data_IF_271412425478
#
_entry.id   IF_271412425478
#
_cell.length_a   1.000
_cell.length_b   1.000
_cell.length_c   1.000
_cell.angle_alpha   90.00
_cell.angle_beta   90.00
_cell.angle_gamma   90.00
#
_symmetry.space_group_name_H-M   'P 1'
#
loop_
_entity.id
_entity.type
_entity.pdbx_description
1 polymer ?
#
# COMPACT_ATOMS: atom_id res chain seq x y z
N UNK A 1 -0.61 1.26 -11.52
CA UNK A 1 -0.11 1.44 -10.32
C UNK A 1 -0.66 2.74 -9.57
N UNK A 2 -0.31 2.55 -8.63
CA UNK A 2 -0.52 3.64 -7.85
C UNK A 2 -0.03 3.69 -6.43
N UNK A 3 -0.05 5.07 -5.39
CA UNK A 3 0.33 5.25 -4.32
C UNK A 3 -0.42 4.82 -3.11
N UNK A 4 0.10 4.03 -2.33
CA UNK A 4 -0.60 3.98 -0.69
C UNK A 4 0.60 4.60 0.40
N UNK A 5 0.17 5.24 2.02
CA UNK A 5 0.63 6.10 2.67
C UNK A 5 1.91 4.67 3.02
N UNK A 6 2.77 4.77 3.82
CA UNK A 6 3.56 3.70 4.81
C UNK A 6 2.66 3.36 6.13
N UNK A 7 2.59 1.92 5.55
CA UNK A 7 1.78 1.51 6.87
C UNK A 7 -0.11 1.51 6.99
N UNK A 8 -0.21 2.12 5.84
CA UNK A 8 -1.56 2.15 5.75
C UNK A 8 -2.56 1.06 5.05
N UNK A 9 -2.45 0.03 5.67
CA UNK A 9 -3.27 -1.16 5.04
C UNK A 9 -4.62 -1.35 4.42
N UNK A 10 -5.44 0.12 5.09
CA UNK A 10 -6.87 -0.17 4.54
C UNK A 10 -6.65 0.74 3.12
N UNK A 11 -6.08 1.66 2.86
CA UNK A 11 -5.42 2.09 1.43
C UNK A 11 -4.70 1.03 0.48
N UNK A 12 -4.09 0.09 0.83
CA UNK A 12 -3.68 -0.54 -0.11
C UNK A 12 -5.10 -1.53 -0.39
N UNK A 13 -5.85 -1.84 0.88
CA UNK A 13 -6.96 -3.20 0.73
C UNK A 13 -8.12 -2.39 -0.24
N UNK A 14 -8.13 -1.11 -0.28
CA UNK A 14 -9.20 -0.41 -1.17
C UNK A 14 -8.16 -0.34 -2.71
N UNK A 15 -7.18 -0.16 -2.91
CA UNK A 15 -6.31 -0.41 -4.13
C UNK A 15 -6.41 -1.62 -5.02
N UNK A 16 -5.78 -2.68 -4.20
CA UNK A 16 -6.26 -4.14 -4.30
C UNK A 16 -7.80 -4.42 -4.94
N UNK A 17 -9.16 -3.95 -3.93
CA UNK A 17 -10.24 -4.04 -4.54
C UNK A 17 -11.28 -3.46 -5.56
N UNK A 18 -10.04 -2.75 -6.18
CA UNK A 18 -10.86 -2.50 -7.46
C UNK A 18 -9.96 -2.52 -8.59
N UNK A 19 -8.70 -3.85 -8.51
CA UNK A 19 -8.22 -4.58 -9.15
C UNK A 19 -6.94 -3.82 -10.22
N UNK A 20 -6.36 -3.00 -9.52
CA UNK A 20 -4.98 -1.87 -9.67
C UNK A 20 -3.62 -3.17 -9.74
N UNK A 21 -2.69 -3.03 -10.53
CA UNK A 21 -1.81 -3.74 -10.92
C UNK A 21 -0.28 -4.00 -10.53
N UNK A 22 -0.37 -2.64 -9.33
CA UNK A 22 0.99 -2.26 -8.97
C UNK A 22 0.61 -1.72 -7.70
N UNK A 23 0.78 -1.84 -6.24
CA UNK A 23 0.87 -0.78 -5.02
C UNK A 23 2.62 -0.55 -4.83
N UNK A 24 2.23 1.05 -4.80
CA UNK A 24 3.44 1.40 -4.50
C UNK A 24 3.37 2.66 -2.81
N UNK A 25 3.85 1.89 -1.89
CA UNK A 25 3.81 1.67 -0.37
C UNK A 25 5.30 3.16 -0.39
N UNK A 26 4.69 4.33 -0.72
CA UNK A 26 5.49 5.58 -0.65
C UNK A 26 5.64 6.63 0.02
N UNK A 27 6.61 6.61 0.49
CA UNK A 27 7.60 7.89 0.91
C UNK A 27 6.90 9.40 0.90
N UNK A 28 6.96 9.81 -0.35
CA UNK A 28 6.38 10.76 -0.96
C UNK A 28 4.99 10.82 -0.66
N UNK A 29 4.11 10.47 0.01
CA UNK A 29 3.08 10.69 0.69
C UNK A 29 3.22 10.85 2.41
N UNK A 30 2.64 10.96 3.26
CA UNK A 30 2.30 11.37 4.70
C UNK A 30 2.38 10.25 5.15
N UNK A 31 3.56 9.71 5.99
CA UNK A 31 3.17 8.13 6.88
C UNK A 31 1.96 8.05 7.68
N UNK A 32 1.42 6.84 7.48
CA UNK A 32 0.41 6.38 8.58
C UNK A 32 0.68 5.96 9.94
N UNK A 33 1.72 4.99 9.31
CA UNK A 33 2.18 4.52 10.89
C UNK A 33 4.12 4.94 10.30
N UNK A 34 4.87 5.57 11.33
CA UNK A 34 5.98 5.61 11.54
C UNK A 34 7.14 4.78 12.08
N UNK A 35 6.70 3.56 12.31
CA UNK A 35 7.09 2.15 12.82
C UNK A 35 7.02 1.60 11.72
N UNK A 36 5.97 0.69 11.02
CA UNK A 36 5.64 -0.31 10.70
C UNK A 36 5.09 -0.28 9.04
N UNK A 37 5.54 -0.62 7.97
CA UNK A 37 5.42 -1.05 6.76
C UNK A 37 4.20 -1.85 6.86
N UNK A 38 3.33 -2.13 5.65
CA UNK A 38 2.30 -2.75 5.16
C UNK A 38 2.99 -4.37 4.87
N UNK A 39 2.34 -5.44 5.41
CA UNK A 39 2.95 -6.51 5.66
C UNK A 39 2.21 -6.95 3.79
N UNK A 40 3.17 -6.90 3.36
CA UNK A 40 2.82 -7.27 1.73
C UNK A 40 2.67 -8.91 1.29
N UNK A 41 2.81 -9.61 2.22
CA UNK A 41 2.65 -11.26 2.23
C UNK A 41 0.88 -11.13 1.98
N UNK A 42 0.10 -10.18 2.59
CA UNK A 42 -1.41 -10.50 2.85
C UNK A 42 -1.96 -10.27 1.48
N UNK A 43 -1.25 -9.81 0.39
CA UNK A 43 -2.21 -8.94 -0.48
C UNK A 43 -1.72 -10.19 -1.65
N UNK A 44 -2.81 -10.16 -2.80
CA UNK A 44 -2.15 -11.04 -4.30
C UNK A 44 -1.81 -9.94 -5.32
N UNK A 45 -2.00 -8.62 -5.07
CA UNK A 45 -1.18 -7.21 -5.98
C UNK A 45 0.36 -7.53 -5.77
N UNK A 46 0.98 -7.08 -6.49
CA UNK A 46 2.16 -6.91 -6.24
C UNK A 46 2.60 -4.87 -5.53
N UNK A 47 3.71 -5.23 -4.96
CA UNK A 47 4.46 -3.60 -4.26
C UNK A 47 5.05 -3.13 -4.46
N UNK A 48 6.01 -2.00 -4.86
CA UNK A 48 6.91 -1.25 -5.02
C UNK A 48 6.96 -0.87 -3.63
#
# INVERSE_FOLDING_TARGET
MAKCRIGHIVEAQVLQAIEIDYIDESEVLSPADDVYHIDKTQFDVPFV
#
